data_IF_606188285166
#
_entry.id   IF_606188285166
#
_cell.length_a   1.000
_cell.length_b   1.000
_cell.length_c   1.000
_cell.angle_alpha   90.00
_cell.angle_beta   90.00
_cell.angle_gamma   90.00
#
_symmetry.space_group_name_H-M   'P 1'
#
loop_
_entity.id
_entity.type
_entity.pdbx_description
1 polymer ?
#
# COMPACT_ATOMS: atom_id res chain seq x y z
N UNK A 1 -5.12 21.71 15.96
CA UNK A 1 -5.23 21.23 14.50
C UNK A 1 -6.85 20.09 14.27
N UNK A 2 -7.35 20.71 13.41
CA UNK A 2 -8.62 19.67 13.13
C UNK A 2 -8.17 18.17 12.75
N UNK A 3 -9.52 17.57 13.31
CA UNK A 3 -9.43 16.16 13.27
C UNK A 3 -9.59 15.71 12.07
N UNK A 4 -9.84 16.11 10.81
CA UNK A 4 -9.73 15.81 9.79
C UNK A 4 -8.46 16.06 8.96
N UNK A 5 -7.79 17.09 9.30
CA UNK A 5 -6.40 17.43 8.57
C UNK A 5 -5.31 16.62 9.84
N UNK A 6 -5.42 16.20 10.76
CA UNK A 6 -5.01 15.83 11.95
C UNK A 6 -4.53 14.06 11.30
N UNK A 7 -6.06 13.44 10.85
CA UNK A 7 -6.07 12.06 10.28
C UNK A 7 -5.82 11.84 8.96
N UNK A 8 -5.55 13.03 8.40
CA UNK A 8 -5.27 13.20 6.78
C UNK A 8 -3.70 12.88 6.89
N UNK A 9 -3.22 13.72 7.53
CA UNK A 9 -1.50 13.66 7.93
C UNK A 9 -0.81 12.45 8.47
N UNK A 10 -1.75 11.99 8.99
CA UNK A 10 -1.41 10.25 10.11
C UNK A 10 -1.54 9.35 9.00
N UNK A 11 -2.24 9.74 7.96
CA UNK A 11 -2.66 8.58 6.89
C UNK A 11 -1.73 8.54 6.09
N UNK A 12 -1.30 9.98 5.46
CA UNK A 12 -0.27 10.06 4.32
C UNK A 12 1.68 9.76 5.14
N UNK A 13 1.57 10.55 6.32
CA UNK A 13 2.86 10.07 6.96
C UNK A 13 2.85 8.39 7.12
N UNK A 14 2.24 7.82 7.57
CA UNK A 14 2.51 6.27 7.76
C UNK A 14 1.74 5.69 6.81
N UNK A 15 1.08 5.76 5.91
CA UNK A 15 1.18 5.54 4.16
C UNK A 15 2.66 5.37 3.27
N UNK A 16 2.95 6.44 3.76
CA UNK A 16 4.49 6.56 3.04
C UNK A 16 5.49 6.25 3.35
N UNK A 17 5.41 5.86 5.52
CA UNK A 17 6.41 5.28 5.68
C UNK A 17 6.61 3.61 5.29
N UNK A 18 5.36 2.96 5.31
CA UNK A 18 4.94 1.41 5.01
C UNK A 18 5.33 1.47 3.32
N UNK A 19 5.37 2.74 2.78
CA UNK A 19 5.68 2.39 1.44
C UNK A 19 7.27 2.52 1.25
N UNK A 20 7.54 3.52 2.03
CA UNK A 20 9.39 3.39 1.62
C UNK A 20 9.76 2.15 2.63
N UNK A 21 9.29 1.41 3.07
CA UNK A 21 9.69 -0.03 3.89
C UNK A 21 9.67 -0.91 2.57
N UNK A 22 8.15 -1.36 2.04
CA UNK A 22 8.44 -1.96 0.98
C UNK A 22 9.11 -1.40 0.06
N UNK A 23 9.06 -0.38 -0.51
CA UNK A 23 10.92 -0.60 -1.50
C UNK A 23 11.98 -0.75 -1.06
N UNK A 24 12.28 -0.25 0.21
CA UNK A 24 13.55 -0.61 0.84
C UNK A 24 13.59 -2.73 1.05
N UNK A 25 12.44 -3.22 1.42
CA UNK A 25 12.58 -4.80 1.28
C UNK A 25 12.88 -4.86 -0.12
N UNK A 26 12.20 -4.53 -1.03
CA UNK A 26 12.03 -4.58 -2.62
C UNK A 26 13.53 -4.98 -3.18
N UNK A 27 14.34 -3.81 -2.84
CA UNK A 27 15.34 -3.66 -3.85
C UNK A 27 16.55 -4.40 -3.58
N UNK A 28 16.84 -4.85 -2.14
CA UNK A 28 17.86 -5.37 -1.75
C UNK A 28 17.63 -7.65 -2.29
N UNK A 29 16.09 -7.36 -2.25
CA UNK A 29 15.83 -9.12 -2.69
C UNK A 29 15.79 -8.99 -3.89
N UNK A 30 15.57 -8.23 -5.00
CA UNK A 30 15.48 -8.43 -6.26
C UNK A 30 16.94 -9.03 -7.04
N UNK A 31 17.82 -8.96 -6.37
CA UNK A 31 19.21 -9.85 -6.95
C UNK A 31 19.40 -11.02 -6.68
N UNK A 32 18.97 -11.31 -4.92
CA UNK A 32 19.28 -12.79 -4.31
C UNK A 32 17.74 -13.67 -3.98
N UNK A 33 17.22 -14.55 -4.59
CA UNK A 33 16.16 -15.42 -4.38
C UNK A 33 16.70 -16.43 -3.62
N UNK A 34 16.45 -16.62 -2.35
CA UNK A 34 16.46 -17.53 -1.61
C UNK A 34 15.18 -17.90 -0.90
N UNK A 35 14.82 -18.86 -0.59
CA UNK A 35 13.00 -19.24 -0.20
C UNK A 35 12.84 -18.66 1.02
N UNK A 36 13.86 -18.53 1.85
CA UNK A 36 14.08 -17.65 3.06
C UNK A 36 13.62 -16.29 2.68
N UNK A 37 14.34 -15.42 1.89
CA UNK A 37 14.44 -13.96 1.20
C UNK A 37 12.83 -14.25 0.66
N UNK A 38 12.22 -15.52 0.22
CA UNK A 38 10.69 -14.71 -0.75
C UNK A 38 9.80 -15.01 1.05
N UNK A 39 10.27 -14.94 2.11
CA UNK A 39 9.02 -14.88 3.05
C UNK A 39 8.95 -13.11 3.25
N UNK A 40 10.08 -12.61 3.37
CA UNK A 40 10.66 -11.06 3.17
C UNK A 40 9.37 -10.37 2.48
N UNK A 41 9.72 -10.79 1.13
CA UNK A 41 8.42 -9.80 -0.11
C UNK A 41 7.24 -10.24 0.14
N UNK A 42 6.60 -10.79 0.98
CA UNK A 42 5.24 -10.69 1.67
C UNK A 42 5.16 -9.00 2.27
N UNK A 43 6.35 -8.78 2.92
CA UNK A 43 6.32 -6.95 3.78
C UNK A 43 5.95 -6.32 2.21
N UNK A 44 6.59 -6.39 0.93
CA UNK A 44 6.15 -5.90 0.27
C UNK A 44 4.90 -5.16 -0.44
N UNK A 45 3.45 -6.92 -0.02
CA UNK A 45 2.23 -6.82 -0.20
C UNK A 45 1.52 -5.78 1.12
N UNK A 46 2.45 -6.09 2.28
CA UNK A 46 1.67 -5.74 3.78
C UNK A 46 2.39 -4.69 4.20
N UNK A 47 3.34 -3.91 4.35
CA UNK A 47 3.79 -2.90 4.94
C UNK A 47 3.23 -1.29 4.90
N UNK A 48 2.80 -1.05 3.14
CA UNK A 48 1.59 -0.28 3.30
C UNK A 48 0.46 -0.07 3.36
N UNK A 49 -0.37 -0.76 3.57
CA UNK A 49 -1.64 -1.31 4.32
C UNK A 49 -1.83 -1.23 5.45
N UNK A 50 -0.83 -1.92 5.80
CA UNK A 50 -0.90 -2.07 7.59
C UNK A 50 -0.38 -0.60 8.11
N UNK A 51 0.54 -0.03 7.71
CA UNK A 51 1.09 1.36 8.00
C UNK A 51 0.24 2.35 8.38
N UNK A 52 -0.47 2.39 6.67
CA UNK A 52 -1.77 3.33 6.73
C UNK A 52 -2.51 2.83 7.66
N UNK A 53 -3.09 1.96 7.76
CA UNK A 53 -4.13 1.58 8.81
C UNK A 53 -3.99 2.08 10.38
N UNK A 54 -2.65 1.48 11.17
CA UNK A 54 -2.45 1.86 12.09
C UNK A 54 -2.11 3.40 12.49
N UNK A 55 -1.48 4.17 11.19
CA UNK A 55 -1.97 5.97 11.16
C UNK A 55 -3.08 5.77 11.29
N UNK A 56 -3.75 5.49 10.69
CA UNK A 56 -5.57 6.28 10.89
C UNK A 56 -6.16 5.93 12.02
N UNK A 57 -6.07 4.76 12.57
CA UNK A 57 -6.72 4.48 13.75
C UNK A 57 -5.95 5.14 15.35
N UNK A 58 -4.41 5.42 14.75
CA UNK A 58 -3.99 6.22 15.99
C UNK A 58 -4.53 7.52 15.55
N UNK A 59 -4.99 8.02 14.79
CA UNK A 59 -5.00 9.62 14.31
C UNK A 59 -7.03 9.42 14.73
N UNK A 60 -7.56 8.48 14.38
CA UNK A 60 -9.18 8.60 14.30
C UNK A 60 -9.16 6.78 14.38
N UNK A 61 -9.48 6.99 15.93
CA UNK A 61 -10.25 5.29 16.67
C UNK A 61 -11.87 5.21 15.75
N UNK A 62 -11.88 6.36 16.06
CA UNK A 62 -13.82 5.56 15.71
C UNK A 62 -14.07 5.40 13.98
N UNK A 63 -12.84 5.60 13.51
CA UNK A 63 -13.07 5.23 12.09
C UNK A 63 -12.71 3.96 11.47
N UNK A 64 -11.93 3.38 12.68
CA UNK A 64 -10.83 1.74 12.60
C UNK A 64 -12.09 1.03 11.34
N UNK A 65 -13.24 1.17 11.39
CA UNK A 65 -13.79 -0.24 10.35
C UNK A 65 -13.48 0.79 8.96
N UNK A 66 -13.46 1.83 8.96
CA UNK A 66 -13.45 2.50 7.60
C UNK A 66 -11.99 1.98 7.52
N UNK A 67 -11.20 2.12 8.10
CA UNK A 67 -9.15 2.30 8.34
C UNK A 67 -9.25 0.65 7.57
N UNK A 68 -9.85 -0.08 7.92
CA UNK A 68 -9.80 -1.59 8.08
C UNK A 68 -10.24 -2.26 6.66
N UNK A 69 -11.72 -1.70 6.43
CA UNK A 69 -12.54 -2.04 4.83
C UNK A 69 -11.11 -1.09 3.73
N UNK A 70 -10.73 0.21 3.64
CA UNK A 70 -9.70 0.95 2.82
C UNK A 70 -8.43 0.13 2.39
N UNK A 71 -7.97 -0.39 3.78
CA UNK A 71 -6.52 -0.67 4.23
C UNK A 71 -6.84 -2.36 3.84
N UNK A 72 -7.81 -2.55 3.92
CA UNK A 72 -7.86 -4.33 3.80
C UNK A 72 -8.29 -4.23 2.40
N UNK A 73 -9.03 -3.82 1.42
CA UNK A 73 -9.51 -4.12 -0.02
C UNK A 73 -8.01 -3.47 -0.55
N UNK A 74 -7.15 -2.44 0.16
CA UNK A 74 -6.06 -1.95 -0.55
C UNK A 74 -4.79 -3.57 -0.64
N UNK A 75 -4.58 -4.31 0.14
CA UNK A 75 -4.25 -5.41 0.70
C UNK A 75 -4.92 -6.31 -0.15
N UNK A 76 -6.02 -7.18 0.01
CA UNK A 76 -6.34 -7.79 -0.61
C UNK A 76 -6.68 -7.69 -2.16
N UNK A 77 -6.58 -6.35 -3.02
CA UNK A 77 -7.16 -6.53 -4.11
C UNK A 77 -5.72 -6.26 -4.99
N UNK A 78 -4.92 -5.77 -3.88
CA UNK A 78 -3.51 -5.24 -5.01
C UNK A 78 -2.63 -6.33 -5.78
N UNK A 79 -2.53 -8.20 -4.70
CA UNK A 79 -1.93 -8.47 -5.78
C UNK A 79 -2.56 -9.17 -6.43
N UNK A 80 -3.99 -9.25 -6.78
CA UNK A 80 -4.45 -10.11 -8.45
C UNK A 80 -4.59 -8.72 -9.08
N UNK A 81 -4.83 -7.44 -8.65
CA UNK A 81 -4.64 -6.54 -10.00
C UNK A 81 -2.82 -6.49 -10.48
N UNK A 82 -1.82 -6.94 -9.86
CA UNK A 82 -0.65 -7.06 -9.92
C UNK A 82 -0.54 -8.05 -10.72
N UNK A 83 -0.69 -9.28 -10.62
CA UNK A 83 -0.62 -10.34 -11.63
C UNK A 83 -1.43 -10.50 -12.45
N UNK A 84 -2.26 -9.76 -12.63
CA UNK A 84 -3.12 -9.34 -13.94
C UNK A 84 -2.32 -8.55 -14.89
N UNK A 85 -2.03 -7.56 -14.22
CA UNK A 85 -0.93 -6.75 -14.70
C UNK A 85 0.49 -7.10 -15.58
N UNK A 86 0.75 -8.58 -14.50
CA UNK A 86 2.51 -8.92 -14.85
C UNK A 86 1.73 -10.24 -16.43
N UNK A 87 0.62 -10.65 -16.21
CA UNK A 87 -0.09 -11.51 -16.64
C UNK A 87 -0.21 -10.93 -18.59
N UNK A 88 -0.18 -9.70 -18.86
CA UNK A 88 -0.42 -8.78 -20.07
C UNK A 88 0.73 -8.43 -20.30
N UNK A 89 1.84 -7.98 -19.65
CA UNK A 89 2.95 -7.26 -19.70
C UNK A 89 3.91 -8.07 -20.03
N UNK A 90 4.28 -9.59 -18.90
CA UNK A 90 5.39 -10.43 -18.93
C UNK A 90 4.88 -11.42 -18.59
N UNK A 91 4.12 -12.51 -19.87
CA UNK A 91 3.53 -13.96 -19.78
C UNK A 91 4.41 -14.76 -19.64
N UNK A 92 5.36 -14.55 -19.91
CA UNK A 92 6.47 -15.73 -19.50
C UNK A 92 7.04 -15.55 -17.95
N UNK A 93 7.08 -14.31 -17.08
CA UNK A 93 7.74 -14.56 -16.28
C UNK A 93 6.41 -14.92 -15.76
N UNK A 94 4.97 -14.44 -15.74
CA UNK A 94 3.61 -14.95 -14.84
C UNK A 94 3.21 -16.24 -15.09
N UNK A 95 3.93 -17.20 -15.85
CA UNK A 95 4.01 -18.55 -16.02
C UNK A 95 4.84 -19.39 -14.89
N UNK A 96 6.18 -18.81 -14.48
CA UNK A 96 6.75 -18.75 -13.58
C UNK A 96 6.07 -19.62 -11.91
N UNK A 97 6.70 -20.43 -11.41
CA UNK A 97 6.10 -20.90 -9.99
C UNK A 97 7.27 -20.23 -9.15
N UNK A 98 8.41 -19.88 -9.60
CA UNK A 98 9.17 -19.21 -9.07
C UNK A 98 10.39 -18.30 -9.96
N UNK A 99 9.98 -17.35 -10.09
CA UNK A 99 10.57 -16.35 -10.82
C UNK A 99 10.59 -14.59 -10.16
N UNK A 100 11.55 -14.22 -10.46
CA UNK A 100 11.58 -12.67 -10.36
C UNK A 100 10.41 -11.67 -10.21
N UNK A 101 9.45 -12.10 -10.68
CA UNK A 101 8.39 -11.14 -10.86
C UNK A 101 7.87 -9.71 -10.72
N UNK A 102 9.05 -9.58 -11.39
CA UNK A 102 9.67 -7.73 -11.54
C UNK A 102 8.10 -7.07 -11.33
N UNK A 103 7.49 -7.51 -12.70
CA UNK A 103 6.39 -6.35 -12.87
C UNK A 103 5.63 -6.74 -12.23
N UNK A 104 5.05 -7.90 -11.19
CA UNK A 104 3.90 -8.15 -10.23
C UNK A 104 4.64 -6.84 -9.15
N UNK A 105 5.78 -7.30 -8.51
CA UNK A 105 6.31 -6.54 -7.26
C UNK A 105 6.10 -4.96 -7.58
N UNK A 106 6.59 -4.22 -8.52
CA UNK A 106 6.62 -3.12 -9.05
C UNK A 106 5.13 -2.58 -9.44
N UNK A 107 4.17 -3.51 -9.98
CA UNK A 107 2.74 -2.94 -9.35
C UNK A 107 2.41 -2.65 -8.79
N UNK A 108 2.60 -4.09 -7.53
CA UNK A 108 1.94 -3.81 -5.89
C UNK A 108 2.74 -2.37 -5.59
N UNK A 109 3.75 -1.85 -5.68
CA UNK A 109 4.24 -0.91 -5.03
C UNK A 109 3.84 0.41 -5.62
N UNK A 110 3.33 0.41 -7.35
CA UNK A 110 2.61 1.45 -7.43
C UNK A 110 1.50 1.26 -7.05
N UNK A 111 0.47 0.69 -7.47
CA UNK A 111 -0.85 0.80 -6.95
C UNK A 111 -1.22 1.12 -5.44
N UNK A 112 0.04 0.43 -4.43
CA UNK A 112 -0.02 1.18 -3.12
C UNK A 112 -0.18 2.61 -3.11
N UNK A 113 1.22 3.20 -4.15
CA UNK A 113 1.03 4.65 -4.01
C UNK A 113 0.15 4.96 -4.21
N UNK A 114 -0.43 4.93 -5.20
CA UNK A 114 -1.83 5.69 -5.76
C UNK A 114 -2.80 5.51 -4.83
N UNK A 115 -2.92 4.09 -4.07
CA UNK A 115 -4.15 3.94 -3.34
C UNK A 115 -3.45 4.56 -1.82
N UNK A 116 -2.72 5.31 -1.37
CA UNK A 116 -2.41 6.28 -0.41
C UNK A 116 -2.78 7.32 -0.97
N UNK A 117 -2.25 7.82 -1.58
CA UNK A 117 -2.09 9.25 -2.52
C UNK A 117 -4.02 9.43 -2.35
N UNK A 118 -4.47 8.16 -3.07
CA UNK A 118 -5.98 8.31 -3.18
C UNK A 118 -6.84 8.27 -1.90
N UNK A 119 -6.31 7.83 -1.24
CA UNK A 119 -7.01 8.13 0.60
C UNK A 119 -6.69 9.22 1.08
N UNK A 120 -5.45 9.66 0.78
CA UNK A 120 -5.08 11.21 1.65
C UNK A 120 -5.95 12.96 0.89
N UNK A 121 -5.90 12.40 -0.54
CA UNK A 121 -6.83 13.53 -1.60
C UNK A 121 -8.77 12.99 -1.34
N UNK A 122 -8.74 11.47 -1.18
CA UNK A 122 -9.86 11.68 -0.57
C UNK A 122 -10.77 12.41 0.85
N UNK A 123 -10.15 12.14 1.48
CA UNK A 123 -9.63 12.93 3.04
C UNK A 123 -9.65 14.31 2.82
N UNK A 124 -8.90 14.60 2.10
CA UNK A 124 -8.68 15.89 2.42
C UNK A 124 -9.71 17.06 1.73
N UNK A 125 -10.89 16.78 0.93
CA UNK A 125 -11.71 16.99 0.27
C UNK A 125 -12.88 17.12 1.77
N UNK A 126 -12.86 16.59 2.38
CA UNK A 126 -14.07 16.49 3.16
C UNK A 126 -13.32 17.85 4.66
N UNK A 127 -11.91 17.86 4.41
CA UNK A 127 -11.21 19.13 5.21
C UNK A 127 -11.71 20.44 5.05
N UNK A 128 -11.62 20.70 3.56
CA UNK A 128 -11.95 22.10 3.05
C UNK A 128 -13.30 22.21 3.28
N UNK A 129 -14.24 21.12 2.86
CA UNK A 129 -15.57 21.43 3.29
C UNK A 129 -15.98 21.94 4.79
N UNK A 130 -14.83 21.01 5.64
CA UNK A 130 -15.64 21.60 6.75
C UNK A 130 -15.37 23.28 7.02
N UNK A 131 -14.17 24.21 6.53
CA UNK A 131 -13.66 24.95 6.73
C UNK A 131 -14.31 26.18 6.11
N UNK A 132 -15.61 26.00 5.01
CA UNK A 132 -16.18 26.84 4.26
C UNK A 132 -17.28 27.41 5.07
N UNK A 133 -17.76 26.45 6.22
CA UNK A 133 -19.07 26.38 6.40
C UNK A 133 -19.17 26.75 8.19
#
# INVERSE_FOLDING_TARGET
MDRTLRTTLFVALAGGVGWVIALATYYPLAENRNPEILRWLALVILATPLATFIGWVFACRDEWRLAAACCGALYFFTPFVAARIESVLAPDAARQTVGPHTVYFVSVLAIHLVGVLGLVWWRSRFSIASSEG
#
